data_IF_325685744824
#
_entry.id   IF_325685744824
#
_cell.length_a   1.000
_cell.length_b   1.000
_cell.length_c   1.000
_cell.angle_alpha   90.00
_cell.angle_beta   90.00
_cell.angle_gamma   90.00
#
_symmetry.space_group_name_H-M   'P 1'
#
loop_
_entity.id
_entity.type
_entity.pdbx_description
1 polymer ?
#
# COMPACT_ATOMS: atom_id res chain seq x y z
N UNK A 1 -4.77 7.41 8.33
CA UNK A 1 -3.69 7.03 7.25
C UNK A 1 -3.90 6.93 6.05
N UNK A 2 -3.94 5.73 5.35
CA UNK A 2 -3.94 5.30 3.60
C UNK A 2 -4.90 6.18 2.83
N UNK A 3 -6.24 6.30 3.26
CA UNK A 3 -7.34 6.43 2.81
C UNK A 3 -7.45 8.61 2.78
N UNK A 4 -7.00 8.19 3.76
CA UNK A 4 -6.84 10.01 4.46
C UNK A 4 -5.24 10.56 3.64
N UNK A 5 -4.36 10.01 3.53
CA UNK A 5 -3.39 10.56 2.53
C UNK A 5 -3.83 10.38 1.26
N UNK A 6 -4.82 9.14 0.70
CA UNK A 6 -5.16 9.36 -0.64
C UNK A 6 -6.05 10.57 -1.10
N UNK A 7 -7.12 10.65 -0.10
CA UNK A 7 -8.66 11.93 -0.10
C UNK A 7 -7.59 13.55 -0.50
N UNK A 8 -6.65 13.82 0.37
CA UNK A 8 -5.70 15.01 0.59
C UNK A 8 -4.55 14.86 -0.61
N UNK A 9 -4.42 13.97 -1.29
CA UNK A 9 -3.30 14.37 -2.23
C UNK A 9 -4.09 13.43 -3.61
N UNK A 10 -5.49 13.93 -3.77
CA UNK A 10 -6.01 13.62 -4.80
C UNK A 10 -6.30 12.41 -5.67
N UNK A 11 -5.67 11.42 -4.90
CA UNK A 11 -5.60 9.50 -4.97
C UNK A 11 -7.00 9.43 -5.27
N UNK A 12 -7.48 8.07 -6.33
CA UNK A 12 -8.48 7.90 -6.52
C UNK A 12 -8.60 6.53 -5.97
N UNK A 13 -7.17 5.35 -5.89
CA UNK A 13 -7.39 3.99 -5.66
C UNK A 13 -6.68 3.74 -4.33
N UNK A 14 -7.12 2.90 -3.67
CA UNK A 14 -6.20 2.34 -2.82
C UNK A 14 -6.49 0.83 -2.38
N UNK A 15 -5.59 0.04 -3.04
CA UNK A 15 -5.14 -1.19 -3.01
C UNK A 15 -4.60 -1.78 -1.98
N UNK A 16 -5.13 -2.73 -1.26
CA UNK A 16 -4.50 -3.66 -0.06
C UNK A 16 -4.06 -4.68 -0.22
N UNK A 17 -2.89 -4.55 0.33
CA UNK A 17 -1.89 -5.84 -0.09
C UNK A 17 -1.74 -7.13 1.04
N UNK A 18 -2.27 -7.89 0.62
CA UNK A 18 -2.31 -9.31 1.59
C UNK A 18 -2.06 -10.61 1.31
N UNK A 19 -2.12 -11.08 2.41
CA UNK A 19 -1.97 -12.69 2.15
C UNK A 19 -2.74 -13.93 2.61
N UNK A 20 -4.19 -13.13 3.03
CA UNK A 20 -5.07 -13.88 3.86
C UNK A 20 -6.20 -15.11 3.02
N UNK A 21 -5.49 -15.65 1.86
CA UNK A 21 -5.71 -16.89 1.17
C UNK A 21 -4.57 -17.94 2.03
N UNK A 22 -3.45 -17.89 3.14
CA UNK A 22 -2.83 -18.57 4.01
C UNK A 22 -2.86 -18.18 4.90
N UNK A 23 -2.19 -16.51 5.44
CA UNK A 23 -2.82 -15.92 6.78
C UNK A 23 -4.41 -15.66 6.90
N UNK A 24 -4.92 -16.70 6.88
CA UNK A 24 -6.27 -16.45 7.35
C UNK A 24 -7.14 -15.56 8.46
N UNK A 25 -6.12 -15.77 9.58
CA UNK A 25 -6.54 -14.61 10.69
C UNK A 25 -5.82 -13.30 10.37
N UNK A 26 -4.47 -13.33 10.52
CA UNK A 26 -3.47 -11.94 10.64
C UNK A 26 -3.99 -11.30 9.17
N UNK A 27 -4.12 -11.77 8.00
CA UNK A 27 -4.26 -11.10 7.10
C UNK A 27 -5.96 -10.67 6.45
N UNK A 28 -6.55 -11.78 7.00
CA UNK A 28 -8.06 -11.79 6.56
C UNK A 28 -8.69 -10.45 7.78
N UNK A 29 -8.46 -10.27 9.02
CA UNK A 29 -8.68 -9.42 9.93
C UNK A 29 -8.24 -8.12 9.27
N UNK A 30 -6.85 -8.15 8.54
CA UNK A 30 -6.70 -6.52 8.19
C UNK A 30 -7.42 -6.45 6.63
N UNK A 31 -7.30 -7.46 6.23
CA UNK A 31 -8.51 -6.82 5.02
C UNK A 31 -9.85 -6.91 5.58
N UNK A 32 -10.36 -7.11 6.31
CA UNK A 32 -11.86 -7.13 6.49
C UNK A 32 -12.35 -5.68 7.18
N UNK A 33 -11.24 -5.28 8.08
CA UNK A 33 -10.87 -3.81 8.23
C UNK A 33 -10.99 -2.67 7.78
N UNK A 34 -9.85 -3.01 7.04
CA UNK A 34 -9.14 -1.99 5.55
C UNK A 34 -10.70 -2.10 4.44
N UNK A 35 -11.46 -3.17 4.39
CA UNK A 35 -12.54 -2.86 3.61
C UNK A 35 -13.87 -2.31 4.20
N UNK A 36 -13.84 -2.05 5.63
CA UNK A 36 -14.69 -1.70 6.27
C UNK A 36 -15.05 -0.22 6.44
N UNK A 37 -13.25 0.03 6.58
CA UNK A 37 -12.83 1.69 6.21
C UNK A 37 -13.73 2.17 5.15
N UNK A 38 -12.82 1.67 4.24
CA UNK A 38 -12.83 2.06 3.14
C UNK A 38 -14.76 2.23 2.57
N UNK A 39 -15.32 1.47 3.17
CA UNK A 39 -16.69 1.44 2.87
C UNK A 39 -17.35 3.09 3.38
N UNK A 40 -17.42 2.56 4.80
CA UNK A 40 -17.86 3.54 5.62
C UNK A 40 -17.71 4.80 5.80
N UNK A 41 -15.90 5.21 5.68
CA UNK A 41 -15.40 6.16 6.04
C UNK A 41 -15.20 7.23 4.98
N UNK A 42 -14.65 6.48 3.45
CA UNK A 42 -14.39 6.86 2.39
C UNK A 42 -14.82 6.51 1.32
N UNK A 43 -16.34 6.03 1.14
CA UNK A 43 -16.66 5.61 -0.44
C UNK A 43 -16.36 6.25 -1.79
N UNK A 44 -16.09 7.50 -1.45
CA UNK A 44 -15.70 8.21 -2.94
C UNK A 44 -13.86 7.31 -3.27
N UNK A 45 -13.57 6.74 -2.38
CA UNK A 45 -11.96 6.07 -2.93
C UNK A 45 -12.05 4.86 -3.61
N UNK A 46 -11.69 4.29 -4.52
CA UNK A 46 -11.87 3.45 -5.18
C UNK A 46 -11.18 2.26 -4.20
N UNK A 47 -11.70 1.13 -3.71
CA UNK A 47 -11.12 0.20 -3.20
C UNK A 47 -11.00 -1.13 -3.51
N UNK A 48 -9.72 -1.78 -3.66
CA UNK A 48 -9.12 -3.00 -4.03
C UNK A 48 -8.66 -3.98 -3.41
N UNK A 49 -8.40 -5.29 -3.59
CA UNK A 49 -7.66 -5.99 -2.72
C UNK A 49 -6.59 -7.38 -3.15
N UNK A 50 -5.71 -7.18 -3.29
CA UNK A 50 -4.79 -7.94 -4.11
C UNK A 50 -3.68 -8.98 -3.21
N UNK A 51 -3.52 -10.33 -3.98
CA UNK A 51 -2.55 -11.12 -3.26
C UNK A 51 -0.69 -10.41 -2.92
N UNK A 52 -0.24 -10.54 -2.17
CA UNK A 52 0.90 -9.99 -2.72
C UNK A 52 1.99 -11.03 -3.72
N UNK A 53 1.81 -11.98 -4.01
CA UNK A 53 2.26 -12.41 -5.05
C UNK A 53 1.95 -12.49 -6.39
N UNK A 54 0.80 -12.06 -6.49
CA UNK A 54 -0.09 -11.28 -7.82
C UNK A 54 0.32 -10.01 -7.84
N UNK A 55 0.43 -9.25 -6.51
CA UNK A 55 0.92 -8.12 -6.61
C UNK A 55 2.37 -7.48 -7.09
N UNK A 56 3.44 -8.55 -6.99
CA UNK A 56 4.42 -8.49 -7.28
C UNK A 56 4.62 -8.54 -8.74
N UNK A 57 3.67 -9.75 -9.31
CA UNK A 57 3.72 -10.38 -10.92
C UNK A 57 3.09 -8.59 -11.31
N UNK A 58 2.36 -8.17 -10.91
CA UNK A 58 1.87 -7.11 -11.66
C UNK A 58 2.17 -5.70 -11.90
N UNK A 59 3.23 -5.59 -10.31
CA UNK A 59 4.05 -4.47 -10.32
C UNK A 59 5.23 -4.40 -11.73
N UNK A 60 6.08 -5.40 -12.01
CA UNK A 60 6.60 -5.67 -13.23
C UNK A 60 6.40 -5.59 -13.88
N UNK A 61 4.88 -5.78 -14.51
CA UNK A 61 4.19 -5.99 -15.56
C UNK A 61 3.57 -4.88 -16.14
N UNK A 62 2.66 -4.15 -14.97
CA UNK A 62 1.82 -3.17 -15.54
C UNK A 62 1.64 -2.48 -13.99
N UNK A 63 2.38 -1.77 -13.80
CA UNK A 63 2.31 -0.86 -12.46
C UNK A 63 1.49 0.52 -12.47
N UNK A 64 1.48 0.84 -13.47
CA UNK A 64 0.17 2.03 -13.69
C UNK A 64 -1.13 1.88 -13.84
N UNK A 65 -1.10 0.39 -12.75
CA UNK A 65 -2.54 0.07 -12.21
C UNK A 65 -2.73 0.73 -10.58
N UNK A 66 -1.85 0.65 -10.26
CA UNK A 66 -2.01 0.88 -8.98
C UNK A 66 -1.39 2.24 -8.34
N UNK A 67 -2.15 3.25 -7.36
CA UNK A 67 -1.67 4.59 -6.85
C UNK A 67 -1.75 4.49 -5.51
N UNK A 68 -2.69 4.21 -4.70
CA UNK A 68 -1.98 3.99 -3.34
C UNK A 68 -1.73 2.71 -2.90
N UNK A 69 -1.09 2.42 -2.14
CA UNK A 69 -0.39 0.54 -1.75
C UNK A 69 -0.85 0.49 -0.35
N UNK A 70 -1.47 -0.25 0.23
CA UNK A 70 -2.13 -0.41 1.90
C UNK A 70 -1.25 -1.87 1.90
N UNK A 71 -0.41 -1.90 2.87
CA UNK A 71 0.07 -3.14 3.14
C UNK A 71 0.77 -3.64 4.49
N UNK A 72 0.88 -4.61 5.45
CA UNK A 72 1.76 -4.99 6.42
C UNK A 72 2.64 -4.61 6.42
N UNK A 73 3.71 -4.43 7.65
CA UNK A 73 5.39 -4.07 7.34
C UNK A 73 6.11 -5.11 6.76
N UNK A 74 5.88 -6.56 6.55
CA UNK A 74 6.35 -7.82 6.09
C UNK A 74 5.92 -7.60 4.72
N UNK A 75 4.73 -6.67 4.41
CA UNK A 75 5.49 -7.14 2.63
C UNK A 75 5.59 -5.53 1.90
N UNK A 76 5.55 -4.99 2.97
CA UNK A 76 6.01 -3.52 2.41
C UNK A 76 7.61 -3.05 1.78
N UNK A 77 8.96 -3.92 2.19
CA UNK A 77 10.14 -3.94 1.80
C UNK A 77 10.20 -4.70 1.24
N UNK A 78 9.20 -5.65 0.63
CA UNK A 78 9.64 -6.48 -0.23
C UNK A 78 8.69 -5.66 -2.27
N UNK A 79 7.84 -5.22 -1.81
CA UNK A 79 7.08 -4.36 -2.37
C UNK A 79 8.10 -2.78 -3.16
N UNK A 80 8.50 -2.07 -1.78
CA UNK A 80 9.36 -0.68 -2.09
C UNK A 80 10.45 -1.36 -2.77
N UNK A 81 11.27 -2.42 -2.55
CA UNK A 81 12.22 -2.79 -3.46
C UNK A 81 11.67 -3.00 -4.55
N UNK A 82 10.84 -3.74 -5.05
CA UNK A 82 10.55 -3.87 -6.49
C UNK A 82 9.95 -2.34 -7.07
N UNK A 83 9.28 -1.56 -6.60
CA UNK A 83 8.94 -0.10 -7.04
C UNK A 83 10.19 0.73 -6.88
N UNK A 84 11.29 0.80 -6.39
CA UNK A 84 12.44 1.47 -6.44
C UNK A 84 13.27 0.48 -7.55
N UNK A 85 12.96 -0.41 -8.02
CA UNK A 85 13.92 -0.48 -8.83
C UNK A 85 13.25 -0.16 -9.97
N UNK A 86 12.32 -0.50 -10.02
CA UNK A 86 11.22 0.27 -11.40
C UNK A 86 11.44 1.72 -11.77
N UNK A 87 11.94 2.33 -10.79
CA UNK A 87 12.38 4.05 -10.93
C UNK A 87 13.57 4.09 -11.17
N UNK A 88 14.68 3.67 -11.15
CA UNK A 88 16.32 3.63 -11.28
C UNK A 88 16.70 3.15 -9.99
N UNK A 89 16.35 2.85 -9.37
CA UNK A 89 17.14 2.41 -7.45
C UNK A 89 16.59 3.67 -6.63
N UNK A 90 17.39 2.86 -5.24
CA UNK A 90 16.87 4.20 -4.62
C UNK A 90 17.30 5.22 -3.77
N UNK A 91 18.05 5.97 -4.66
CA UNK A 91 18.89 7.12 -4.62
C UNK A 91 17.72 8.19 -5.21
N UNK A 92 16.59 7.51 -5.95
CA UNK A 92 15.32 8.38 -6.33
C UNK A 92 14.52 8.41 -5.62
N UNK A 93 14.66 7.90 -4.31
CA UNK A 93 13.04 7.33 -3.43
C UNK A 93 13.07 7.64 -2.31
N UNK A 94 11.84 8.64 -1.88
CA UNK A 94 11.77 9.01 -0.68
C UNK A 94 11.10 8.41 -0.07
N UNK A 95 11.28 8.39 1.46
CA UNK A 95 10.85 7.78 2.58
C UNK A 95 10.08 8.90 3.36
N UNK A 96 9.17 8.35 4.32
CA UNK A 96 8.69 8.92 5.52
C UNK A 96 7.74 7.97 6.75
N UNK A 97 8.00 8.39 7.72
CA UNK A 97 7.62 7.80 9.16
C UNK A 97 6.86 8.77 9.93
N UNK A 98 5.57 8.51 9.68
CA UNK A 98 4.36 9.53 10.33
C UNK A 98 3.82 8.57 11.83
N UNK A 99 4.35 9.10 12.63
CA UNK A 99 3.04 8.88 14.27
C UNK A 99 2.40 10.45 14.29
N UNK A 100 1.84 10.06 15.50
CA UNK A 100 0.93 10.84 16.16
C UNK A 100 1.42 12.39 16.15
N UNK A 101 2.12 12.56 17.16
CA UNK A 101 3.37 13.81 17.37
C UNK A 101 4.71 13.93 16.18
N UNK A 102 5.05 13.15 15.84
CA UNK A 102 6.51 13.28 15.15
C UNK A 102 6.40 12.41 13.84
N UNK A 103 7.10 13.07 13.28
CA UNK A 103 7.34 12.84 11.53
C UNK A 103 8.85 12.36 11.19
N UNK A 104 9.50 11.07 10.42
CA UNK A 104 10.78 11.27 10.24
C UNK A 104 10.85 11.01 8.60
N UNK A 105 11.66 11.50 7.88
CA UNK A 105 12.12 11.77 6.56
C UNK A 105 13.69 11.09 6.15
N UNK A 106 13.21 10.03 5.38
CA UNK A 106 14.53 8.95 5.27
C UNK A 106 14.70 8.66 3.80
N UNK A 107 16.14 8.58 3.25
CA UNK A 107 15.89 7.82 2.14
C UNK A 107 15.11 6.63 2.29
N UNK A 108 14.96 5.82 1.14
CA UNK A 108 14.40 4.06 1.21
C UNK A 108 15.63 3.96 1.27
N UNK A 109 15.84 2.66 2.10
CA UNK A 109 16.62 1.49 2.54
C UNK A 109 16.59 0.28 1.56
#
# INVERSE_FOLDING_TARGET
>A
MAFEYAALNNRKKVTAIHKANIQKLGDGLFLQVVKEMAKSDYPQIEFDSMIVDNACMQLVSRPQQFDVMLMPNLYGNIISNIACGLVGGPGLVSGMNIGEEYAVFETVR
#
